data_IF_341265716334
#
_entry.id   IF_341265716334
#
_cell.length_a   1.000
_cell.length_b   1.000
_cell.length_c   1.000
_cell.angle_alpha   90.00
_cell.angle_beta   90.00
_cell.angle_gamma   90.00
#
_symmetry.space_group_name_H-M   'P 1'
#
loop_
_entity.id
_entity.type
_entity.pdbx_description
1 polymer ?
#
# COMPACT_ATOMS: atom_id res chain seq x y z
N UNK A 1 -31.25 2.93 -57.81
CA UNK A 1 -29.51 3.61 -57.77
C UNK A 1 -29.27 3.22 -56.59
N UNK A 2 -27.85 2.98 -57.10
CA UNK A 2 -26.56 2.03 -56.35
C UNK A 2 -26.37 2.41 -54.84
N UNK A 3 -26.14 1.67 -53.71
CA UNK A 3 -24.81 1.05 -53.25
C UNK A 3 -25.16 0.34 -51.85
N UNK A 4 -25.39 -0.97 -52.28
CA UNK A 4 -24.63 -1.67 -50.81
C UNK A 4 -22.99 -1.39 -50.00
N UNK A 5 -22.98 -1.10 -48.67
CA UNK A 5 -21.47 -1.37 -48.25
C UNK A 5 -21.60 -1.98 -46.49
N UNK A 6 -21.53 -3.09 -46.95
CA UNK A 6 -21.29 -3.42 -45.29
C UNK A 6 -20.19 -3.26 -44.95
N UNK A 7 -19.52 -3.08 -43.74
CA UNK A 7 -18.41 -2.74 -43.11
C UNK A 7 -18.67 -3.38 -41.62
N UNK A 8 -17.70 -4.61 -41.64
CA UNK A 8 -17.80 -5.50 -39.81
C UNK A 8 -16.70 -4.74 -39.33
N UNK A 9 -16.97 -4.89 -37.60
CA UNK A 9 -16.26 -4.31 -36.60
C UNK A 9 -15.25 -3.60 -36.25
N UNK A 10 -14.79 -3.29 -35.39
CA UNK A 10 -13.92 -2.13 -34.44
C UNK A 10 -14.73 -1.17 -33.93
N UNK A 11 -15.09 -0.78 -32.89
CA UNK A 11 -13.65 -0.91 -31.35
C UNK A 11 -14.82 -1.14 -29.98
N UNK A 12 -14.42 -2.12 -29.50
CA UNK A 12 -14.36 -2.01 -27.82
C UNK A 12 -13.48 -1.98 -27.27
N UNK A 13 -13.06 -0.52 -26.24
CA UNK A 13 -11.71 -0.32 -25.71
C UNK A 13 -11.61 1.15 -25.31
N UNK A 14 -11.47 1.58 -24.06
CA UNK A 14 -11.28 2.95 -23.65
C UNK A 14 -12.08 3.13 -22.73
N UNK A 15 -12.56 3.13 -22.04
CA UNK A 15 -13.82 3.55 -20.67
C UNK A 15 -12.70 3.17 -19.63
N UNK A 16 -11.22 3.60 -19.89
CA UNK A 16 -10.49 3.32 -18.57
C UNK A 16 -9.31 4.09 -18.65
N UNK A 17 -9.62 5.55 -18.00
CA UNK A 17 -8.76 7.04 -18.23
C UNK A 17 -9.22 8.15 -18.05
N UNK A 18 -10.19 8.04 -17.08
CA UNK A 18 -10.20 9.72 -16.41
C UNK A 18 -11.11 9.49 -15.22
N UNK A 19 -9.55 9.31 -14.28
CA UNK A 19 -9.62 9.56 -12.92
C UNK A 19 -8.44 9.84 -12.39
N UNK A 20 -7.95 10.61 -13.08
CA UNK A 20 -6.76 11.39 -12.34
C UNK A 20 -7.13 12.91 -12.72
N UNK A 21 -7.54 13.98 -12.39
CA UNK A 21 -7.93 15.03 -12.65
C UNK A 21 -9.14 15.81 -11.68
N UNK A 22 -8.42 16.38 -10.46
CA UNK A 22 -9.35 17.41 -9.55
C UNK A 22 -8.12 17.38 -8.32
N UNK A 23 -7.63 18.10 -8.24
CA UNK A 23 -7.31 18.98 -7.09
C UNK A 23 -5.50 20.08 -7.46
N UNK A 24 -5.84 20.66 -8.41
CA UNK A 24 -4.73 21.76 -8.62
C UNK A 24 -6.40 23.06 -8.32
N UNK A 25 -5.76 23.54 -7.26
CA UNK A 25 -5.55 25.25 -6.73
C UNK A 25 -6.26 25.23 -5.47
N UNK A 26 -5.35 25.48 -4.57
CA UNK A 26 -5.31 26.65 -3.55
C UNK A 26 -4.12 26.45 -3.10
N UNK A 27 -2.74 27.44 -3.41
CA UNK A 27 -1.67 27.70 -3.08
C UNK A 27 -1.90 29.01 -1.72
N UNK A 28 -1.73 28.51 -0.35
CA UNK A 28 -1.85 29.30 0.75
C UNK A 28 -0.55 29.91 0.20
N UNK A 29 0.30 31.15 0.98
CA UNK A 29 1.37 31.64 1.13
C UNK A 29 2.11 30.08 2.04
N UNK A 30 3.48 29.68 1.27
CA UNK A 30 3.93 28.30 2.11
C UNK A 30 4.78 29.12 3.16
N UNK A 31 4.06 28.86 4.44
CA UNK A 31 5.04 28.99 5.63
C UNK A 31 6.26 28.45 5.30
N UNK A 32 6.88 29.25 6.40
CA UNK A 32 8.64 28.59 6.09
C UNK A 32 8.82 26.84 6.67
N UNK A 33 9.27 26.06 5.69
CA UNK A 33 8.90 24.76 5.70
C UNK A 33 9.87 24.29 7.21
N UNK A 34 9.38 23.74 8.17
CA UNK A 34 10.53 23.21 9.30
C UNK A 34 11.50 22.82 8.47
N UNK A 35 12.67 22.23 8.81
CA UNK A 35 13.47 20.91 8.63
C UNK A 35 12.89 19.44 8.59
N UNK A 36 13.15 19.19 7.76
CA UNK A 36 12.67 17.39 7.79
C UNK A 36 13.19 17.07 9.07
N UNK A 37 12.37 16.03 9.75
CA UNK A 37 12.87 15.50 11.46
C UNK A 37 14.26 14.57 10.87
N UNK A 38 14.73 13.90 11.94
CA UNK A 38 15.80 13.15 11.38
C UNK A 38 14.74 11.94 11.10
N UNK A 39 15.52 10.85 10.05
CA UNK A 39 14.48 9.67 10.23
C UNK A 39 14.64 8.63 11.15
N UNK A 40 13.79 8.27 11.98
CA UNK A 40 14.50 7.02 12.92
C UNK A 40 14.02 5.59 12.38
N UNK A 41 15.70 5.02 11.57
CA UNK A 41 15.23 3.95 11.27
C UNK A 41 15.01 2.65 12.18
N UNK A 42 14.90 2.53 13.39
CA UNK A 42 14.35 1.86 14.63
C UNK A 42 13.08 2.00 14.70
N UNK A 43 12.48 2.85 14.32
CA UNK A 43 10.91 2.89 13.91
C UNK A 43 10.75 1.45 12.48
N UNK A 44 11.03 2.45 11.42
CA UNK A 44 10.91 2.37 10.42
C UNK A 44 10.95 0.63 10.44
N UNK A 45 12.28 0.02 10.90
CA UNK A 45 12.88 -1.18 10.79
C UNK A 45 11.39 -2.46 11.85
N UNK A 46 10.88 -1.53 13.16
CA UNK A 46 10.16 -1.93 14.14
C UNK A 46 8.77 -2.48 13.42
N UNK A 47 8.23 -1.25 12.79
CA UNK A 47 7.18 -1.12 12.08
C UNK A 47 7.12 -2.22 10.87
N UNK A 48 8.26 -1.82 9.69
CA UNK A 48 7.91 -2.98 8.81
C UNK A 48 8.07 -4.64 9.53
N UNK A 49 8.68 -4.67 10.52
CA UNK A 49 8.84 -6.22 10.91
C UNK A 49 7.40 -6.64 11.41
N UNK A 50 6.89 -5.65 12.25
CA UNK A 50 5.21 -5.77 13.07
C UNK A 50 4.13 -5.86 11.45
N UNK A 51 4.33 -5.02 10.55
CA UNK A 51 3.51 -5.61 9.79
C UNK A 51 3.57 -6.42 8.72
N UNK A 52 4.45 -6.62 8.56
CA UNK A 52 5.16 -7.67 7.18
C UNK A 52 5.28 -9.30 7.20
N UNK A 53 5.60 -9.39 8.82
CA UNK A 53 5.19 -11.30 9.17
C UNK A 53 4.02 -11.35 9.04
N UNK A 54 2.74 -10.21 9.31
CA UNK A 54 1.66 -10.55 9.59
C UNK A 54 1.06 -10.85 8.14
N UNK A 55 1.12 -9.91 7.48
CA UNK A 55 0.89 -9.32 5.94
C UNK A 55 1.24 -10.59 5.18
N UNK A 56 2.69 -11.20 5.47
CA UNK A 56 3.09 -12.15 4.85
C UNK A 56 2.63 -13.43 4.87
N UNK A 57 2.31 -13.72 5.97
CA UNK A 57 1.76 -15.19 6.12
C UNK A 57 0.79 -15.45 5.68
N UNK A 58 -0.47 -13.75 5.66
CA UNK A 58 -1.74 -13.80 5.22
C UNK A 58 -1.81 -14.22 3.54
N UNK A 59 -0.68 -12.92 3.11
CA UNK A 59 -0.45 -13.39 1.01
C UNK A 59 -0.25 -14.99 1.05
N UNK A 60 0.87 -15.40 1.50
CA UNK A 60 1.44 -16.68 1.74
C UNK A 60 -0.14 -17.40 2.02
N UNK A 61 -0.69 -17.61 2.81
CA UNK A 61 -1.91 -18.50 2.97
C UNK A 61 -2.95 -18.06 1.45
N UNK A 62 -3.21 -16.91 1.05
CA UNK A 62 -3.71 -16.63 -0.26
C UNK A 62 -3.38 -17.30 -1.27
N UNK A 63 -2.03 -17.29 -1.32
CA UNK A 63 -0.89 -17.47 -2.39
C UNK A 63 -1.53 -19.47 -3.06
N UNK A 64 -1.54 -19.48 -1.35
CA UNK A 64 -1.46 -20.83 -1.47
C UNK A 64 -3.09 -21.72 -1.67
N UNK A 65 -4.08 -20.90 -1.56
CA UNK A 65 -5.79 -21.00 -2.12
C UNK A 65 -6.02 -20.82 -3.18
N UNK A 66 -5.16 -19.73 -4.02
CA UNK A 66 -5.32 -19.98 -5.50
C UNK A 66 -4.61 -20.37 -6.10
N UNK A 67 -3.71 -20.97 -6.13
CA UNK A 67 -2.41 -21.78 -6.95
C UNK A 67 -2.28 -23.07 -6.84
N UNK A 68 -2.23 -23.26 -5.80
CA UNK A 68 -2.31 -25.33 -4.83
C UNK A 68 -0.60 -24.69 -4.93
N UNK A 69 -0.49 -25.76 -3.59
CA UNK A 69 0.81 -25.80 -3.19
C UNK A 69 1.00 -26.67 -2.29
N UNK A 70 1.90 -27.41 -2.30
CA UNK A 70 2.66 -28.36 -1.00
C UNK A 70 3.05 -27.52 0.32
N UNK A 71 2.81 -27.91 1.04
CA UNK A 71 3.23 -26.49 2.54
C UNK A 71 4.71 -26.75 2.59
N UNK A 72 5.88 -27.28 1.72
CA UNK A 72 7.43 -27.56 1.69
C UNK A 72 6.99 -26.18 0.74
N UNK A 73 6.51 -25.83 0.10
CA UNK A 73 6.69 -24.30 -1.27
C UNK A 73 6.34 -22.77 0.09
N UNK A 74 5.31 -23.19 0.80
CA UNK A 74 4.85 -22.24 1.75
C UNK A 74 6.26 -21.18 2.69
N UNK A 75 6.79 -22.17 3.20
CA UNK A 75 7.72 -21.02 3.92
C UNK A 75 8.77 -20.51 2.69
N UNK A 76 9.28 -21.31 1.80
CA UNK A 76 9.73 -20.43 0.48
C UNK A 76 9.00 -18.82 -0.06
N UNK A 77 8.01 -18.83 0.08
CA UNK A 77 6.96 -18.02 -0.90
C UNK A 77 6.32 -17.47 0.89
N UNK A 78 6.38 -17.31 1.90
CA UNK A 78 7.04 -16.57 2.98
C UNK A 78 7.69 -15.52 3.10
N UNK A 79 8.72 -16.17 2.94
CA UNK A 79 10.46 -15.43 3.05
C UNK A 79 10.75 -15.02 1.39
N UNK A 80 9.88 -15.26 0.34
CA UNK A 80 10.40 -14.14 -0.82
C UNK A 80 9.27 -13.08 -0.47
N UNK A 81 7.90 -13.15 -0.10
CA UNK A 81 7.03 -12.07 0.32
C UNK A 81 7.63 -10.88 1.55
N UNK A 82 7.83 -11.61 2.69
CA UNK A 82 8.44 -11.20 3.44
C UNK A 82 9.75 -10.18 3.29
N UNK A 83 10.69 -10.84 3.22
CA UNK A 83 11.93 -9.81 2.23
C UNK A 83 11.66 -8.94 1.29
N UNK A 84 10.70 -8.88 0.13
CA UNK A 84 10.04 -7.88 -0.92
C UNK A 84 9.10 -6.72 -0.29
N UNK A 85 8.18 -7.37 0.87
CA UNK A 85 7.49 -6.47 1.40
C UNK A 85 7.93 -5.31 2.31
N UNK A 86 8.84 -5.84 3.31
CA UNK A 86 9.72 -5.93 4.37
C UNK A 86 10.80 -4.32 3.20
N UNK A 87 11.48 -4.77 2.41
CA UNK A 87 11.88 -3.48 1.65
C UNK A 87 10.80 -2.49 0.86
N UNK A 88 10.14 -2.77 -0.14
CA UNK A 88 8.72 -1.98 -0.40
C UNK A 88 8.44 -1.18 1.00
N UNK A 89 8.20 -1.70 1.98
CA UNK A 89 7.16 -1.20 3.46
C UNK A 89 8.67 0.00 4.17
N UNK A 90 9.71 -0.54 4.33
CA UNK A 90 10.96 0.33 4.33
C UNK A 90 11.15 1.33 3.47
N UNK A 91 11.60 1.25 2.11
CA UNK A 91 11.43 2.18 1.41
C UNK A 91 10.07 3.46 1.59
N UNK A 92 8.80 2.66 1.51
CA UNK A 92 7.87 3.56 1.72
C UNK A 92 7.89 4.38 2.90
N UNK A 93 8.05 3.91 4.04
CA UNK A 93 8.13 4.84 5.18
C UNK A 93 9.02 5.86 5.35
N UNK A 94 10.41 5.49 4.85
CA UNK A 94 11.54 6.45 4.51
C UNK A 94 10.59 7.31 3.71
N UNK A 95 10.35 7.33 2.71
CA UNK A 95 9.86 8.09 1.56
C UNK A 95 8.75 9.30 2.86
N UNK A 96 7.96 9.00 3.12
CA UNK A 96 6.80 9.71 3.89
C UNK A 96 7.76 10.10 5.34
N UNK A 97 8.52 9.94 5.84
CA UNK A 97 9.11 10.67 7.34
C UNK A 97 10.53 11.41 6.32
N UNK A 98 11.18 11.08 5.22
CA UNK A 98 12.01 12.20 5.06
C UNK A 98 11.62 13.79 4.80
N UNK A 99 10.23 13.42 3.77
CA UNK A 99 9.30 14.24 3.29
C UNK A 99 8.05 15.07 4.76
N UNK A 100 7.89 14.69 5.30
CA UNK A 100 7.00 14.91 6.67
C UNK A 100 7.95 16.37 7.39
N UNK A 101 7.33 17.46 8.08
CA UNK A 101 7.81 18.16 8.34
C UNK A 101 7.80 17.68 10.39
N UNK A 102 9.37 18.12 11.06
CA UNK A 102 9.01 17.51 12.29
C UNK A 102 7.55 17.64 13.08
N UNK A 103 7.05 18.16 13.07
CA UNK A 103 5.65 18.48 13.97
C UNK A 103 4.47 18.12 13.31
N UNK A 104 4.53 17.22 11.83
CA UNK A 104 3.78 16.22 11.48
C UNK A 104 2.69 15.45 12.69
N UNK A 105 1.70 15.82 12.81
CA UNK A 105 0.76 15.29 13.29
C UNK A 105 0.57 13.91 12.61
N UNK A 106 1.64 12.95 13.46
CA UNK A 106 1.23 11.04 12.60
C UNK A 106 0.04 10.32 12.68
N UNK A 107 -0.81 10.71 13.87
CA UNK A 107 -2.30 10.43 14.25
C UNK A 107 -3.25 10.98 13.11
N UNK A 108 -2.39 11.75 12.11
CA UNK A 108 -3.39 12.34 11.41
C UNK A 108 -4.10 11.63 10.71
N UNK A 109 -5.61 11.03 10.69
CA UNK A 109 -6.44 10.17 9.78
C UNK A 109 -6.20 10.61 8.47
N UNK A 110 -5.97 11.54 8.01
CA UNK A 110 -5.84 11.91 6.21
C UNK A 110 -4.00 11.28 6.11
N UNK A 111 -3.48 12.08 7.08
CA UNK A 111 -1.81 11.04 6.77
C UNK A 111 -1.91 9.80 6.79
N UNK A 112 -2.85 9.17 7.62
CA UNK A 112 -2.83 7.42 7.54
C UNK A 112 -3.47 7.45 6.37
N UNK A 113 -4.30 7.85 5.45
CA UNK A 113 -5.39 7.40 4.85
C UNK A 113 -4.45 7.29 3.42
N UNK A 114 -3.75 8.43 3.37
CA UNK A 114 -2.69 8.88 2.51
C UNK A 114 -1.62 7.55 2.32
N UNK A 115 -0.63 7.49 3.34
CA UNK A 115 0.04 6.23 3.50
C UNK A 115 -0.54 5.00 3.34
N UNK A 116 -1.18 4.91 3.74
CA UNK A 116 -2.55 3.41 3.35
C UNK A 116 -2.63 3.71 1.89
N UNK A 117 -3.16 4.42 1.49
CA UNK A 117 -3.18 4.09 -0.60
C UNK A 117 -2.11 4.14 -0.89
N UNK A 118 -0.94 4.88 -0.89
CA UNK A 118 0.06 5.36 -1.06
C UNK A 118 0.85 3.44 -1.19
N UNK A 119 0.92 2.90 -0.16
CA UNK A 119 1.46 1.63 0.17
C UNK A 119 0.60 0.81 -0.50
N UNK A 120 -0.43 0.76 -0.53
CA UNK A 120 -1.89 -0.31 -1.36
C UNK A 120 -1.37 -0.51 -2.84
N UNK A 121 -1.05 1.29 -3.36
CA UNK A 121 -0.60 0.63 -4.73
C UNK A 121 0.54 -0.35 -4.94
N UNK A 122 1.32 -0.10 -4.55
CA UNK A 122 2.76 -0.60 -4.03
C UNK A 122 2.75 -2.30 -4.00
N UNK A 123 1.94 -2.29 -2.40
CA UNK A 123 1.82 -3.84 -2.11
C UNK A 123 1.01 -4.26 -3.08
N UNK A 124 0.16 -3.69 -3.55
CA UNK A 124 -1.15 -4.39 -5.01
C UNK A 124 -0.18 -5.17 -6.19
N UNK A 125 0.77 -3.94 -6.76
CA UNK A 125 1.57 -4.38 -7.74
C UNK A 125 2.66 -5.47 -7.07
N UNK A 126 3.30 -5.64 -6.22
CA UNK A 126 4.14 -6.31 -5.82
C UNK A 126 3.27 -7.78 -6.03
N UNK A 127 2.42 -7.86 -4.95
CA UNK A 127 1.17 -8.98 -5.12
C UNK A 127 1.12 -9.41 -6.39
N UNK A 128 0.60 -8.72 -7.48
CA UNK A 128 0.64 -9.07 -8.58
C UNK A 128 1.06 -9.63 -9.19
N UNK A 129 2.65 -9.14 -9.65
CA UNK A 129 4.18 -9.91 -9.50
C UNK A 129 4.06 -11.18 -9.15
N UNK A 130 3.90 -11.23 -7.97
CA UNK A 130 4.26 -12.66 -7.63
C UNK A 130 3.32 -14.00 -7.52
N UNK A 131 2.29 -13.54 -8.23
CA UNK A 131 0.78 -14.42 -8.99
C UNK A 131 1.48 -14.58 -9.97
N UNK A 132 1.52 -13.56 -10.99
CA UNK A 132 2.52 -13.51 -12.28
C UNK A 132 3.18 -14.27 -12.45
N UNK A 133 4.51 -14.10 -11.49
CA UNK A 133 5.85 -14.90 -11.37
C UNK A 133 5.70 -16.70 -10.80
N UNK A 134 5.13 -16.36 -10.21
CA UNK A 134 5.12 -17.73 -8.91
C UNK A 134 3.86 -18.51 -9.00
N UNK A 135 2.68 -17.90 -9.97
CA UNK A 135 1.38 -18.31 -9.73
C UNK A 135 1.41 -18.98 -11.13
N UNK A 136 2.20 -19.79 -12.31
CA UNK A 136 2.52 -19.81 -13.22
C UNK A 136 1.94 -19.06 -14.62
N UNK A 137 1.65 -17.35 -13.90
CA UNK A 137 1.32 -16.35 -15.41
C UNK A 137 0.15 -16.16 -15.33
N UNK A 138 -0.91 -16.54 -15.40
CA UNK A 138 -2.35 -16.53 -15.64
C UNK A 138 -2.77 -15.15 -15.06
N UNK A 139 -2.34 -13.73 -16.12
CA UNK A 139 -2.87 -12.39 -15.72
C UNK A 139 -4.27 -12.18 -14.91
N UNK A 140 -5.23 -13.20 -14.94
CA UNK A 140 -6.46 -12.81 -14.77
C UNK A 140 -6.89 -13.51 -13.05
N UNK A 141 -6.06 -14.39 -12.78
CA UNK A 141 -5.77 -14.92 -11.47
C UNK A 141 -4.94 -14.08 -10.49
N UNK A 142 -4.12 -13.85 -11.58
CA UNK A 142 -2.36 -12.80 -10.47
C UNK A 142 -3.66 -11.59 -10.04
N UNK A 143 -4.46 -11.03 -11.25
CA UNK A 143 -5.34 -10.08 -10.37
C UNK A 143 -6.39 -10.06 -9.53
N UNK A 144 -7.26 -11.13 -9.62
CA UNK A 144 -7.55 -11.48 -8.33
C UNK A 144 -6.96 -11.67 -7.07
N UNK A 145 -5.84 -12.65 -7.22
CA UNK A 145 -4.76 -12.82 -6.58
C UNK A 145 -4.36 -11.55 -5.51
N UNK A 146 -3.93 -10.58 -6.86
CA UNK A 146 -3.85 -9.35 -5.81
C UNK A 146 -4.63 -8.45 -5.28
N UNK A 147 -6.07 -8.55 -5.67
CA UNK A 147 -6.92 -7.66 -5.17
C UNK A 147 -7.33 -8.26 -3.77
N UNK A 148 -7.62 -10.03 -3.56
CA UNK A 148 -7.98 -10.20 -2.65
C UNK A 148 -6.87 -10.05 -1.10
N UNK A 149 -5.86 -10.43 -1.26
CA UNK A 149 -4.32 -9.82 -0.65
C UNK A 149 -4.63 -8.12 -0.45
N UNK A 150 -4.58 -7.23 -1.16
CA UNK A 150 -5.06 -5.82 -1.08
C UNK A 150 -6.19 -5.68 -0.34
N UNK A 151 -8.01 -6.58 -0.28
CA UNK A 151 -8.54 -6.04 1.12
C UNK A 151 -7.88 -6.66 2.25
N UNK A 152 -7.65 -7.73 2.52
CA UNK A 152 -6.92 -8.75 3.77
C UNK A 152 -6.17 -7.41 4.74
N UNK A 153 -4.89 -6.80 3.22
CA UNK A 153 -4.04 -5.82 3.85
C UNK A 153 -4.64 -4.72 4.05
N UNK A 154 -5.24 -3.77 3.87
CA UNK A 154 -6.02 -2.73 3.80
C UNK A 154 -6.25 -2.47 5.64
N UNK A 155 -7.07 -3.42 5.72
CA UNK A 155 -7.45 -3.18 7.81
C UNK A 155 -5.76 -3.51 8.07
N UNK A 156 -5.13 -4.47 8.08
CA UNK A 156 -4.14 -4.63 8.93
C UNK A 156 -3.55 -3.38 8.63
N UNK A 157 -3.02 -2.66 7.93
CA UNK A 157 -2.03 -2.12 7.88
C UNK A 157 -2.40 -0.04 8.83
N UNK A 158 -3.47 -0.36 8.31
CA UNK A 158 -4.51 0.81 9.63
C UNK A 158 -4.79 1.00 10.88
N UNK A 159 -4.51 -0.24 10.62
CA UNK A 159 -4.73 -0.64 12.70
C UNK A 159 -3.07 -0.95 12.77
N UNK A 160 -2.49 -1.25 12.25
CA UNK A 160 -0.92 -1.01 12.70
C UNK A 160 -0.29 0.57 12.62
N UNK A 161 -1.07 1.58 11.45
CA UNK A 161 -0.51 2.84 11.92
C UNK A 161 -0.82 3.21 12.88
N UNK A 162 -2.16 3.19 13.58
CA UNK A 162 -2.91 3.65 14.75
C UNK A 162 -2.17 2.99 15.55
N UNK A 163 -2.53 1.95 15.83
CA UNK A 163 -1.24 1.09 16.62
C UNK A 163 -0.08 1.76 17.38
N UNK A 164 0.76 2.25 16.40
CA UNK A 164 2.10 2.64 16.49
C UNK A 164 1.87 4.20 16.67
N UNK A 165 1.17 5.21 16.19
CA UNK A 165 0.90 6.42 16.62
C UNK A 165 0.44 6.42 18.17
N UNK A 166 -0.41 5.72 18.67
CA UNK A 166 -1.09 5.41 19.72
C UNK A 166 0.11 5.06 20.78
N UNK A 167 0.73 4.12 20.25
CA UNK A 167 2.38 3.85 21.06
C UNK A 167 3.32 4.74 21.89
N UNK A 168 3.44 5.55 20.28
CA UNK A 168 3.65 6.73 20.54
C UNK A 168 3.63 8.31 21.23
N UNK A 169 2.47 8.14 21.82
CA UNK A 169 1.84 9.10 22.59
C UNK A 169 0.78 10.16 21.60
N UNK A 170 0.88 9.62 20.28
CA UNK A 170 0.03 10.70 19.57
C UNK A 170 -1.21 10.55 19.00
N UNK A 171 -2.05 11.85 18.80
CA UNK A 171 -3.41 11.85 19.15
C UNK A 171 -4.37 11.78 20.20
N UNK A 172 -3.10 11.61 22.12
CA UNK A 172 -3.60 12.31 22.72
C UNK A 172 -3.35 13.88 23.37
N UNK A 173 -5.06 14.25 23.55
CA UNK A 173 -4.97 15.64 24.15
C UNK A 173 -4.55 15.71 25.29
N UNK A 174 -3.35 17.00 25.32
CA UNK A 174 -2.55 17.43 26.55
C UNK A 174 -3.23 17.41 27.92
N UNK A 175 -3.17 16.82 28.75
CA UNK A 175 -3.71 16.69 30.11
C UNK A 175 -3.78 18.71 30.09
N UNK A 176 -5.29 18.97 30.69
CA UNK A 176 -5.39 20.22 30.49
C UNK A 176 -4.61 21.31 31.80
N UNK A 177 -4.13 21.92 31.91
CA UNK A 177 -3.34 22.93 32.98
C UNK A 177 -3.64 22.43 34.13
N UNK A 178 -3.81 21.79 34.97
CA UNK A 178 -4.45 21.81 36.71
C UNK A 178 -4.34 23.33 36.66
N UNK A 179 -4.95 23.96 37.43
CA UNK A 179 -5.34 25.49 37.64
C UNK A 179 -4.71 25.97 38.91
#
# INVERSE_FOLDING_TARGET
MSRNIHVKSLIAGSMLGCLVATQLWASEPVAPVAPPAEVDWSLIATKAVTFEVMSSALETGIFMAFYGGSTALAGSLFLVSLTTAGVAYAAHEYAWESALPADADRADPDLIASKSVTYRVLSTARSFMLGRFLGGGEVATSAAYALVVAVTDTALYAATELAFARWRGEGQASPAPVP
#
